data_IF_311440752064
#
_entry.id   IF_311440752064
#
_cell.length_a   1.000
_cell.length_b   1.000
_cell.length_c   1.000
_cell.angle_alpha   90.00
_cell.angle_beta   90.00
_cell.angle_gamma   90.00
#
_symmetry.space_group_name_H-M   'P 1'
#
loop_
_entity.id
_entity.type
_entity.pdbx_description
1 polymer ?
#
# COMPACT_ATOMS: atom_id res chain seq x y z
N UNK A 1 -9.75 13.94 -50.47
CA UNK A 1 -10.12 12.13 -49.70
C UNK A 1 -9.00 11.82 -49.00
N UNK A 2 -9.30 11.60 -47.46
CA UNK A 2 -8.26 11.67 -46.52
C UNK A 2 -7.89 10.34 -46.23
N UNK A 3 -6.72 9.18 -46.37
CA UNK A 3 -6.57 7.75 -45.44
C UNK A 3 -6.81 8.08 -44.48
N UNK A 4 -7.88 7.56 -43.88
CA UNK A 4 -7.93 7.27 -42.17
C UNK A 4 -7.07 5.94 -42.25
N UNK A 5 -6.43 6.40 -40.73
CA UNK A 5 -5.54 5.54 -40.53
C UNK A 5 -5.86 4.39 -40.21
N UNK A 6 -5.35 3.14 -40.85
CA UNK A 6 -5.92 1.89 -40.03
C UNK A 6 -5.59 1.55 -38.80
N UNK A 7 -5.13 1.89 -38.15
CA UNK A 7 -5.02 2.01 -36.57
C UNK A 7 -6.26 2.75 -35.47
N UNK A 8 -6.76 3.72 -36.08
CA UNK A 8 -8.03 4.64 -35.05
C UNK A 8 -8.63 3.43 -34.58
N UNK A 9 -9.29 2.26 -35.11
CA UNK A 9 -10.16 1.38 -34.47
C UNK A 9 -9.73 1.17 -33.34
N UNK A 10 -8.17 0.36 -33.48
CA UNK A 10 -7.35 -0.32 -32.52
C UNK A 10 -7.67 0.45 -31.43
N UNK A 11 -7.17 1.73 -31.30
CA UNK A 11 -6.56 2.47 -30.05
C UNK A 11 -8.07 2.66 -29.67
N UNK A 12 -9.10 2.46 -30.19
CA UNK A 12 -10.77 2.87 -29.22
C UNK A 12 -10.87 1.70 -28.09
N UNK A 13 -9.95 1.05 -28.40
CA UNK A 13 -10.39 -0.67 -27.30
C UNK A 13 -10.64 -0.13 -25.95
N UNK A 14 -10.13 0.21 -24.91
CA UNK A 14 -9.77 0.99 -23.69
C UNK A 14 -11.38 1.34 -22.91
N UNK A 15 -12.40 0.96 -23.20
CA UNK A 15 -13.67 1.48 -23.41
C UNK A 15 -15.01 0.34 -23.82
N UNK A 16 -14.74 -1.12 -24.17
CA UNK A 16 -15.67 -1.77 -24.24
C UNK A 16 -16.84 -2.12 -23.68
N UNK A 17 -17.97 -2.00 -23.39
CA UNK A 17 -18.97 -2.94 -23.28
C UNK A 17 -19.54 -4.15 -24.07
N UNK A 18 -20.18 -4.96 -23.35
CA UNK A 18 -20.59 -6.37 -23.71
C UNK A 18 -21.25 -6.37 -25.41
N UNK A 19 -21.60 -5.32 -25.68
CA UNK A 19 -22.20 -5.17 -27.40
C UNK A 19 -21.00 -4.80 -27.86
N UNK A 20 -20.00 -4.81 -27.62
CA UNK A 20 -18.61 -4.54 -28.61
C UNK A 20 -18.32 -5.62 -28.66
N UNK A 21 -18.25 -6.95 -27.75
CA UNK A 21 -18.16 -8.34 -28.21
C UNK A 21 -18.28 -9.44 -29.28
N UNK A 22 -19.40 -8.70 -30.39
CA UNK A 22 -19.82 -9.38 -31.36
C UNK A 22 -19.36 -8.35 -32.61
N UNK A 23 -18.41 -7.28 -32.64
CA UNK A 23 -17.98 -7.05 -33.37
C UNK A 23 -16.26 -7.83 -33.06
N UNK A 24 -15.90 -8.27 -32.06
CA UNK A 24 -14.85 -9.13 -32.30
C UNK A 24 -14.93 -10.81 -33.10
N UNK A 25 -15.93 -10.62 -33.16
CA UNK A 25 -15.69 -12.02 -34.43
C UNK A 25 -15.07 -11.62 -35.56
N UNK A 26 -15.54 -10.06 -35.91
CA UNK A 26 -14.63 -9.65 -37.66
C UNK A 26 -13.55 -8.82 -36.91
N UNK A 27 -13.21 -8.68 -35.74
CA UNK A 27 -11.41 -8.53 -35.08
C UNK A 27 -10.64 -9.66 -35.38
N UNK A 28 -11.37 -11.02 -34.71
CA UNK A 28 -10.94 -12.30 -34.69
C UNK A 28 -10.36 -12.43 -36.19
N UNK A 29 -11.03 -12.03 -37.27
CA UNK A 29 -10.92 -12.02 -38.97
C UNK A 29 -9.97 -11.34 -38.82
N UNK A 30 -9.29 -9.87 -38.59
CA UNK A 30 -8.24 -9.12 -38.71
C UNK A 30 -6.92 -9.92 -38.02
N UNK A 31 -7.14 -9.81 -36.86
CA UNK A 31 -6.41 -10.54 -35.80
C UNK A 31 -5.86 -11.80 -36.51
N UNK A 32 -6.41 -12.59 -37.08
CA UNK A 32 -5.98 -13.68 -38.23
C UNK A 32 -5.20 -13.29 -39.08
N UNK A 33 -5.93 -12.06 -39.38
CA UNK A 33 -4.85 -11.39 -40.77
C UNK A 33 -3.54 -10.79 -40.64
N UNK A 34 -3.84 -10.05 -39.30
CA UNK A 34 -2.37 -9.47 -38.92
C UNK A 34 -1.09 -10.68 -38.22
N UNK A 35 -2.05 -11.63 -37.83
CA UNK A 35 -0.92 -12.89 -36.91
C UNK A 35 -0.32 -13.55 -38.24
N UNK A 36 -0.99 -13.17 -39.66
CA UNK A 36 0.05 -13.69 -40.69
C UNK A 36 1.24 -13.05 -40.85
N UNK A 37 1.20 -11.90 -40.39
CA UNK A 37 2.33 -10.77 -40.76
C UNK A 37 3.50 -10.76 -39.57
N UNK A 38 4.19 -11.22 -39.79
CA UNK A 38 5.27 -12.04 -38.36
C UNK A 38 6.11 -11.13 -38.07
N UNK A 39 5.88 -9.62 -37.84
CA UNK A 39 6.69 -8.43 -37.00
C UNK A 39 5.56 -7.48 -36.59
N UNK A 40 4.87 -7.00 -36.83
CA UNK A 40 3.56 -5.81 -36.14
C UNK A 40 2.76 -6.59 -35.42
N UNK A 41 2.59 -8.13 -35.43
CA UNK A 41 1.48 -9.36 -34.47
C UNK A 41 1.97 -9.21 -33.32
N UNK A 42 3.33 -8.82 -32.42
CA UNK A 42 3.90 -9.36 -31.25
C UNK A 42 3.65 -8.14 -29.92
N UNK A 43 3.38 -6.71 -30.42
CA UNK A 43 3.11 -6.13 -29.13
C UNK A 43 1.82 -5.61 -29.35
N UNK A 44 1.12 -6.08 -30.52
CA UNK A 44 -0.94 -6.10 -29.98
C UNK A 44 -1.45 -7.56 -29.61
N UNK A 45 -0.44 -8.78 -30.01
CA UNK A 45 -0.84 -9.81 -29.36
C UNK A 45 -0.31 -9.86 -27.49
N UNK A 46 0.57 -8.95 -27.30
CA UNK A 46 1.06 -8.72 -26.00
C UNK A 46 0.12 -8.06 -25.55
N UNK A 47 -0.52 -6.92 -26.03
CA UNK A 47 -1.22 -5.83 -25.23
C UNK A 47 -2.03 -6.56 -25.07
N UNK A 48 -2.99 -7.45 -25.82
CA UNK A 48 -4.53 -8.24 -25.49
C UNK A 48 -4.30 -9.64 -24.59
N UNK A 49 -3.25 -10.09 -24.76
CA UNK A 49 -3.04 -10.99 -23.80
C UNK A 49 -2.66 -10.39 -21.75
N UNK A 50 -1.73 -9.21 -22.06
CA UNK A 50 -2.13 -8.53 -20.87
C UNK A 50 -3.24 -7.84 -20.61
N UNK A 51 -4.25 -7.00 -21.64
CA UNK A 51 -5.72 -6.99 -21.28
C UNK A 51 -5.90 -7.87 -20.68
N UNK A 52 -6.43 -9.28 -20.94
CA UNK A 52 -7.16 -10.54 -20.98
C UNK A 52 -6.71 -10.82 -19.93
N UNK A 53 -5.54 -11.06 -19.15
CA UNK A 53 -5.00 -11.31 -17.98
C UNK A 53 -5.77 -10.32 -16.85
N UNK A 54 -5.53 -8.91 -17.30
CA UNK A 54 -6.06 -7.59 -16.31
C UNK A 54 -7.35 -7.75 -16.03
N UNK A 55 -8.19 -7.99 -17.04
CA UNK A 55 -9.93 -8.04 -17.23
C UNK A 55 -10.49 -9.23 -16.22
N UNK A 56 -9.62 -10.52 -16.24
CA UNK A 56 -9.80 -11.92 -15.59
C UNK A 56 -9.50 -11.22 -13.75
N UNK A 57 -8.11 -10.68 -13.75
CA UNK A 57 -8.19 -10.48 -12.65
C UNK A 57 -9.08 -9.29 -12.00
N UNK A 58 -9.53 -8.11 -12.75
CA UNK A 58 -10.82 -7.32 -11.80
C UNK A 58 -11.95 -7.81 -11.92
N UNK A 59 -12.15 -9.02 -12.87
CA UNK A 59 -13.21 -9.92 -12.37
C UNK A 59 -13.49 -10.34 -11.11
N UNK A 60 -11.84 -11.09 -10.80
CA UNK A 60 -11.76 -11.59 -9.48
C UNK A 60 -12.18 -11.22 -8.27
N UNK A 61 -11.48 -10.43 -8.45
CA UNK A 61 -11.53 -8.94 -7.22
C UNK A 61 -12.79 -8.42 -7.33
N UNK A 62 -13.69 -7.85 -8.20
CA UNK A 62 -15.01 -8.00 -8.54
C UNK A 62 -15.79 -9.33 -7.84
N UNK A 63 -15.90 -10.33 -7.91
CA UNK A 63 -16.74 -11.30 -7.66
C UNK A 63 -16.14 -11.67 -6.05
N UNK A 64 -14.41 -11.35 -5.47
CA UNK A 64 -14.49 -11.38 -4.20
C UNK A 64 -15.44 -10.11 -3.53
N UNK A 65 -15.27 -8.99 -3.59
CA UNK A 65 -16.04 -7.94 -3.11
C UNK A 65 -17.38 -8.26 -3.16
N UNK A 66 -18.28 -8.93 -4.34
CA UNK A 66 -18.86 -9.32 -4.33
C UNK A 66 -19.75 -10.48 -3.36
N UNK A 67 -18.87 -11.49 -2.99
CA UNK A 67 -19.01 -12.60 -2.30
C UNK A 67 -19.27 -12.15 -0.91
N UNK A 68 -18.25 -10.98 -0.45
CA UNK A 68 -18.55 -10.09 0.65
C UNK A 68 -19.50 -9.33 0.78
N UNK A 69 -20.70 -9.12 0.17
CA UNK A 69 -21.68 -8.36 0.12
C UNK A 69 -22.86 -9.11 -0.22
N UNK A 70 -23.02 -10.50 -0.05
CA UNK A 70 -24.14 -11.32 0.17
C UNK A 70 -25.37 -11.37 -0.77
N UNK A 71 -25.74 -10.58 -2.15
CA UNK A 71 -26.47 -10.03 -3.47
C UNK A 71 -26.32 -10.05 -4.36
N UNK A 72 -25.13 -10.91 -5.10
CA UNK A 72 -25.26 -10.79 -6.79
C UNK A 72 -23.91 -11.99 -7.21
N UNK A 73 -24.57 -13.30 -7.32
CA UNK A 73 -24.18 -14.17 -7.80
C UNK A 73 -23.83 -14.45 -9.22
N UNK A 74 -24.94 -13.80 -10.62
CA UNK A 74 -25.23 -14.33 -11.28
C UNK A 74 -24.30 -13.63 -12.83
N UNK A 75 -23.89 -12.02 -12.76
CA UNK A 75 -22.83 -11.47 -13.16
C UNK A 75 -21.70 -11.75 -13.08
N UNK A 76 -21.26 -11.98 -12.21
CA UNK A 76 -19.89 -12.70 -11.99
C UNK A 76 -19.06 -13.93 -12.49
N UNK A 77 -20.22 -14.58 -12.71
CA UNK A 77 -20.05 -15.95 -13.37
C UNK A 77 -19.70 -15.70 -14.84
N UNK A 78 -20.41 -14.59 -15.31
CA UNK A 78 -20.53 -14.25 -16.93
C UNK A 78 -19.46 -13.80 -17.13
N UNK A 79 -18.72 -12.87 -16.38
CA UNK A 79 -17.77 -12.55 -16.71
C UNK A 79 -16.13 -13.24 -16.38
N UNK A 80 -16.45 -13.96 -15.33
CA UNK A 80 -15.54 -15.33 -15.35
C UNK A 80 -15.60 -15.98 -16.72
N UNK A 81 -16.45 -17.07 -17.37
CA UNK A 81 -16.77 -17.67 -17.89
C UNK A 81 -15.87 -17.09 -19.25
N UNK A 82 -16.15 -15.47 -19.58
CA UNK A 82 -15.66 -15.00 -20.88
C UNK A 82 -13.94 -14.72 -20.47
N UNK A 83 -13.58 -14.73 -19.74
CA UNK A 83 -12.04 -14.07 -20.03
C UNK A 83 -11.38 -15.78 -20.37
N UNK A 84 -12.00 -16.42 -19.23
CA UNK A 84 -11.35 -18.41 -19.90
C UNK A 84 -11.30 -18.80 -20.97
N UNK A 85 -12.77 -18.22 -21.35
CA UNK A 85 -12.64 -18.48 -23.32
C UNK A 85 -11.20 -17.92 -24.40
N UNK A 86 -11.02 -16.36 -23.67
CA UNK A 86 -10.15 -15.54 -24.16
C UNK A 86 -8.47 -16.26 -23.71
N UNK A 87 -8.80 -16.09 -22.50
CA UNK A 87 -7.36 -16.89 -22.04
C UNK A 87 -7.04 -17.84 -23.05
N UNK A 88 -8.18 -19.09 -23.08
CA UNK A 88 -7.66 -20.30 -23.48
C UNK A 88 -7.04 -20.27 -25.05
N UNK A 89 -8.21 -19.25 -25.97
CA UNK A 89 -7.81 -18.64 -27.27
C UNK A 89 -6.62 -18.79 -27.54
N UNK A 90 -5.56 -17.55 -26.36
CA UNK A 90 -4.51 -16.82 -26.84
C UNK A 90 -3.64 -17.63 -26.47
N UNK A 91 -3.72 -18.60 -25.40
CA UNK A 91 -2.67 -19.87 -25.45
C UNK A 91 -2.55 -20.74 -26.25
N UNK A 92 -3.66 -21.24 -26.84
CA UNK A 92 -4.20 -22.19 -28.34
C UNK A 92 -2.94 -20.86 -29.36
N UNK A 93 -2.71 -20.02 -30.04
CA UNK A 93 -2.72 -19.28 -31.03
C UNK A 93 -1.51 -18.15 -30.64
N UNK A 94 -0.87 -18.42 -29.61
CA UNK A 94 -0.01 -17.38 -29.24
C UNK A 94 1.36 -17.91 -27.81
N UNK A 95 1.83 -18.93 -28.25
CA UNK A 95 2.23 -19.84 -27.12
C UNK A 95 3.53 -19.19 -26.80
N UNK A 96 4.08 -18.68 -28.00
CA UNK A 96 5.29 -18.03 -28.44
C UNK A 96 5.64 -16.72 -27.26
N UNK A 97 4.24 -16.08 -27.29
CA UNK A 97 4.69 -14.73 -25.88
C UNK A 97 4.50 -14.87 -25.07
N UNK A 98 4.35 -16.03 -24.12
CA UNK A 98 4.85 -17.03 -23.10
C UNK A 98 6.44 -16.72 -22.72
N UNK A 99 6.78 -17.18 -23.96
CA UNK A 99 8.56 -16.98 -23.62
C UNK A 99 9.39 -15.85 -23.81
N UNK A 100 8.11 -14.79 -24.03
CA UNK A 100 8.84 -13.19 -24.09
C UNK A 100 8.64 -13.01 -22.53
N UNK A 101 9.98 -12.17 -22.36
CA UNK A 101 10.37 -12.29 -20.99
C UNK A 101 9.42 -10.46 -20.86
N UNK A 102 9.18 -9.52 -21.66
CA UNK A 102 8.98 -8.72 -21.54
C UNK A 102 7.00 -8.80 -21.45
N UNK A 103 6.45 -9.68 -21.82
CA UNK A 103 5.25 -10.36 -22.11
C UNK A 103 4.40 -11.08 -20.22
N UNK A 104 5.89 -11.66 -20.15
CA UNK A 104 5.68 -12.49 -18.59
C UNK A 104 5.96 -10.99 -17.67
N UNK A 105 6.81 -9.98 -17.72
CA UNK A 105 7.10 -9.02 -16.68
C UNK A 105 5.85 -8.21 -16.54
N UNK A 106 4.96 -7.85 -17.68
CA UNK A 106 3.83 -7.50 -17.53
C UNK A 106 3.08 -7.78 -17.13
N UNK A 107 2.85 -9.38 -16.81
CA UNK A 107 1.77 -10.58 -16.48
C UNK A 107 2.20 -10.37 -15.18
N UNK A 108 3.33 -9.99 -14.63
CA UNK A 108 3.50 -10.49 -13.15
C UNK A 108 3.26 -9.12 -12.40
N UNK A 109 3.32 -8.22 -13.63
CA UNK A 109 2.38 -6.71 -12.72
C UNK A 109 1.08 -6.52 -12.33
N UNK A 110 0.35 -7.28 -12.85
CA UNK A 110 -1.05 -7.61 -12.35
C UNK A 110 -0.94 -8.05 -10.95
N UNK A 111 -2.06 -6.58 -10.97
CA UNK A 111 -2.45 -7.37 -9.20
C UNK A 111 -3.62 -8.29 -9.19
N UNK A 112 -3.10 -9.20 -7.93
CA UNK A 112 -4.78 -10.13 -8.10
C UNK A 112 -4.94 -11.00 -9.69
N UNK A 113 -3.89 -11.69 -10.00
CA UNK A 113 -3.95 -12.28 -10.93
C UNK A 113 -4.76 -13.75 -10.49
N UNK A 114 -5.91 -14.10 -11.02
CA UNK A 114 -6.99 -15.19 -10.36
C UNK A 114 -5.91 -16.46 -10.54
N UNK A 115 -6.22 -17.22 -9.90
CA UNK A 115 -5.31 -18.50 -9.87
C UNK A 115 -5.54 -19.24 -11.07
N UNK A 116 -6.69 -19.21 -11.59
CA UNK A 116 -7.44 -20.56 -12.83
C UNK A 116 -6.56 -19.84 -14.03
N UNK A 117 -6.12 -18.57 -14.21
CA UNK A 117 -5.77 -17.48 -14.83
C UNK A 117 -3.91 -17.85 -14.91
N UNK A 118 -3.51 -17.73 -13.66
CA UNK A 118 -2.32 -18.29 -14.00
C UNK A 118 -2.06 -19.67 -14.01
N UNK A 119 -2.60 -20.57 -13.62
CA UNK A 119 -2.83 -21.98 -13.72
C UNK A 119 -2.57 -22.09 -15.52
N UNK A 120 -3.71 -21.83 -16.02
CA UNK A 120 -3.93 -21.91 -17.63
C UNK A 120 -2.26 -20.99 -18.06
N UNK A 121 -1.74 -20.31 -17.10
CA UNK A 121 -0.46 -19.49 -18.22
C UNK A 121 0.42 -20.54 -17.69
N UNK A 122 0.59 -20.83 -16.63
CA UNK A 122 2.07 -21.90 -16.19
C UNK A 122 1.76 -23.08 -17.28
N UNK A 123 0.59 -23.77 -17.34
CA UNK A 123 0.54 -24.72 -18.22
C UNK A 123 0.59 -24.72 -19.79
N UNK A 124 0.65 -23.31 -20.05
CA UNK A 124 0.94 -23.11 -21.18
C UNK A 124 2.44 -23.23 -21.87
N UNK A 125 3.07 -22.84 -21.02
CA UNK A 125 5.08 -23.18 -20.60
C UNK A 125 5.11 -21.38 -20.62
N UNK A 126 4.53 -20.63 -19.93
CA UNK A 126 4.94 -19.25 -18.97
C UNK A 126 5.80 -19.65 -17.83
N UNK A 127 6.78 -19.21 -18.17
CA UNK A 127 7.75 -19.18 -16.70
C UNK A 127 8.31 -17.42 -16.33
N UNK A 128 9.04 -17.25 -15.07
CA UNK A 128 9.43 -16.37 -14.88
C UNK A 128 10.57 -16.45 -14.35
N UNK A 129 11.33 -15.49 -14.75
CA UNK A 129 12.63 -15.37 -13.80
C UNK A 129 13.14 -14.47 -12.50
N UNK A 130 14.14 -14.48 -11.86
CA UNK A 130 14.36 -13.72 -10.61
C UNK A 130 14.31 -12.81 -10.59
N UNK A 131 14.64 -11.86 -11.79
CA UNK A 131 14.63 -10.59 -11.93
C UNK A 131 13.08 -9.85 -12.21
N UNK A 132 12.50 -10.83 -12.68
CA UNK A 132 10.58 -10.35 -12.95
C UNK A 132 10.22 -10.71 -11.36
N UNK A 133 10.46 -11.84 -11.05
CA UNK A 133 10.05 -11.92 -9.06
C UNK A 133 10.12 -10.44 -8.31
N UNK A 134 11.53 -10.20 -8.55
CA UNK A 134 12.38 -8.72 -7.38
C UNK A 134 11.55 -7.71 -8.24
N UNK A 135 11.39 -7.63 -9.58
CA UNK A 135 11.05 -6.20 -10.11
C UNK A 135 9.57 -6.13 -9.42
N UNK A 136 8.61 -7.29 -9.55
CA UNK A 136 7.33 -6.81 -9.50
C UNK A 136 7.09 -7.26 -7.53
N UNK A 137 8.20 -7.40 -7.07
CA UNK A 137 8.20 -7.42 -5.32
C UNK A 137 8.85 -6.05 -5.10
N UNK A 138 9.49 -5.03 -5.79
CA UNK A 138 9.76 -3.69 -5.71
C UNK A 138 8.60 -2.95 -5.59
N UNK A 139 7.54 -3.56 -6.72
CA UNK A 139 6.20 -2.52 -7.18
C UNK A 139 5.14 -2.91 -6.08
N UNK A 140 5.54 -3.85 -5.23
CA UNK A 140 4.49 -4.46 -4.31
C UNK A 140 3.22 -5.08 -4.64
N UNK A 141 3.74 -5.72 -6.15
CA UNK A 141 2.43 -6.30 -6.93
C UNK A 141 1.75 -7.47 -5.74
N UNK A 142 0.22 -7.29 -5.04
CA UNK A 142 -0.14 -8.64 -4.29
C UNK A 142 -0.38 -9.89 -5.00
N UNK A 143 -0.24 -10.54 -4.74
CA UNK A 143 -0.59 -12.52 -5.09
C UNK A 143 0.63 -13.16 -6.01
N UNK A 144 1.65 -12.25 -5.89
CA UNK A 144 3.00 -13.10 -6.09
C UNK A 144 2.59 -14.52 -5.71
N UNK A 145 3.17 -14.86 -4.82
CA UNK A 145 2.54 -15.84 -4.31
C UNK A 145 1.67 -17.06 -5.01
N UNK A 146 0.73 -16.72 -5.96
CA UNK A 146 -0.13 -17.40 -6.58
C UNK A 146 0.91 -18.34 -7.92
N UNK A 147 2.36 -17.30 -8.14
CA UNK A 147 2.74 -18.24 -9.36
C UNK A 147 3.33 -19.28 -9.10
N UNK A 148 4.17 -19.23 -7.80
CA UNK A 148 5.03 -20.31 -7.18
C UNK A 148 4.65 -21.10 -6.80
N UNK A 149 3.63 -21.28 -6.30
CA UNK A 149 2.65 -22.40 -5.43
C UNK A 149 2.30 -23.21 -6.90
N UNK A 150 1.51 -22.34 -7.61
CA UNK A 150 0.85 -23.35 -8.83
C UNK A 150 1.89 -23.87 -9.24
N UNK A 151 3.43 -23.25 -9.65
CA UNK A 151 3.93 -24.03 -10.30
C UNK A 151 4.47 -25.47 -9.49
N UNK A 152 4.31 -25.25 -8.01
CA UNK A 152 4.73 -26.24 -7.28
C UNK A 152 3.74 -27.56 -7.55
N UNK A 153 2.42 -26.64 -7.58
CA UNK A 153 1.32 -27.52 -7.40
C UNK A 153 0.84 -28.45 -8.87
N UNK A 154 1.81 -27.79 -9.77
CA UNK A 154 1.49 -28.48 -11.17
C UNK A 154 3.19 -29.56 -11.26
N UNK A 155 4.02 -29.25 -10.66
CA UNK A 155 5.11 -29.77 -10.63
C UNK A 155 6.16 -29.51 -12.06
N UNK A 156 5.54 -28.31 -12.32
CA UNK A 156 6.49 -27.50 -12.88
C UNK A 156 7.67 -26.78 -12.32
N UNK A 157 8.90 -27.30 -13.26
CA UNK A 157 10.58 -26.38 -12.52
C UNK A 157 10.00 -24.66 -12.98
N UNK A 158 10.41 -24.06 -11.85
CA UNK A 158 10.61 -22.57 -11.62
C UNK A 158 11.91 -22.30 -12.96
N UNK A 159 12.03 -21.50 -13.09
CA UNK A 159 13.07 -20.81 -14.02
C UNK A 159 14.34 -21.30 -13.45
N UNK A 160 15.46 -21.71 -13.74
CA UNK A 160 16.41 -22.22 -13.06
C UNK A 160 17.46 -20.77 -12.09
N UNK A 161 17.02 -19.26 -12.75
CA UNK A 161 17.24 -18.12 -12.14
C UNK A 161 16.52 -17.97 -11.22
N UNK A 162 15.81 -18.67 -10.39
CA UNK A 162 14.81 -18.17 -9.32
C UNK A 162 15.36 -19.19 -8.21
N UNK A 163 15.67 -18.57 -6.54
CA UNK A 163 16.27 -19.35 -5.86
C UNK A 163 15.95 -20.31 -5.52
N UNK A 164 16.42 -21.13 -4.85
CA UNK A 164 15.46 -21.90 -3.79
C UNK A 164 14.98 -21.76 -2.59
N UNK A 165 15.97 -20.71 -2.49
CA UNK A 165 14.83 -19.90 -0.91
C UNK A 165 13.75 -18.91 -1.28
N UNK A 166 14.06 -18.14 -2.75
CA UNK A 166 12.70 -17.28 -3.17
C UNK A 166 11.66 -18.68 -3.25
N UNK A 167 11.58 -19.77 -3.92
CA UNK A 167 10.77 -20.37 -4.46
C UNK A 167 10.26 -20.64 -2.95
N UNK A 168 10.81 -21.41 -2.21
CA UNK A 168 10.46 -22.32 -0.61
C UNK A 168 9.73 -20.91 0.25
N UNK A 169 10.00 -19.68 0.40
CA UNK A 169 9.46 -18.03 0.59
C UNK A 169 7.99 -18.08 -0.19
N UNK A 170 8.02 -18.09 -1.48
CA UNK A 170 6.66 -18.24 -2.21
C UNK A 170 5.51 -19.19 -1.81
N UNK A 171 6.55 -20.08 -1.81
CA UNK A 171 5.41 -22.06 -1.41
C UNK A 171 4.97 -22.10 -0.33
N UNK A 172 5.41 -20.65 0.94
CA UNK A 172 4.95 -20.79 2.46
C UNK A 172 5.93 -22.50 3.33
N UNK A 173 7.61 -22.56 2.34
CA UNK A 173 8.04 -23.56 3.14
C UNK A 173 8.84 -23.38 4.14
N UNK A 174 9.67 -24.41 5.25
CA UNK A 174 10.10 -23.82 6.37
C UNK A 174 11.69 -23.71 5.66
N UNK A 175 11.65 -22.37 6.34
CA UNK A 175 12.98 -21.84 5.64
C UNK A 175 14.29 -22.07 7.15
N UNK A 176 15.65 -22.97 6.17
CA UNK A 176 16.95 -23.31 7.03
C UNK A 176 17.99 -22.13 6.58
N UNK A 177 17.62 -21.25 6.71
CA UNK A 177 18.78 -19.92 6.29
C UNK A 177 20.18 -19.97 6.82
N UNK A 178 20.47 -21.42 7.36
CA UNK A 178 21.53 -22.11 7.68
C UNK A 178 22.34 -23.06 6.26
N UNK A 179 21.02 -23.70 5.88
CA UNK A 179 21.38 -24.95 5.21
C UNK A 179 22.02 -24.04 3.25
N UNK A 180 23.01 -24.48 3.29
CA UNK A 180 23.62 -23.86 1.90
C UNK A 180 22.62 -24.31 0.34
N UNK A 181 22.22 -25.78 0.71
CA UNK A 181 21.21 -26.01 -0.48
C UNK A 181 20.04 -24.98 -0.59
N UNK A 182 19.42 -24.65 0.44
CA UNK A 182 18.30 -23.54 -0.33
C UNK A 182 19.02 -22.33 -0.45
N UNK A 183 19.95 -22.37 -0.95
CA UNK A 183 20.86 -21.08 -1.25
C UNK A 183 21.24 -21.43 -2.50
N UNK A 184 21.11 -22.35 -3.34
CA UNK A 184 21.83 -23.16 -4.79
C UNK A 184 23.12 -23.26 -4.26
N UNK A 185 23.88 -23.88 -3.17
CA UNK A 185 24.90 -24.21 -3.00
C UNK A 185 25.57 -25.24 -2.65
N UNK A 186 26.44 -25.72 -2.99
CA UNK A 186 26.76 -27.19 -2.71
C UNK A 186 27.00 -27.45 -0.86
N UNK A 187 26.22 -28.72 -0.99
CA UNK A 187 26.55 -29.30 0.84
C UNK A 187 28.38 -29.23 1.25
N UNK A 188 28.26 -28.44 2.05
CA UNK A 188 30.54 -27.96 2.30
C UNK A 188 30.99 -26.82 1.46
N UNK A 189 30.15 -25.75 1.29
CA UNK A 189 30.70 -24.29 1.19
C UNK A 189 30.95 -23.97 2.14
N UNK A 190 31.99 -23.20 2.02
CA UNK A 190 32.50 -22.58 2.61
C UNK A 190 31.32 -21.10 3.20
N UNK A 191 31.36 -20.59 4.36
CA UNK A 191 30.83 -19.89 5.42
C UNK A 191 30.81 -18.31 4.51
N UNK A 192 32.23 -18.18 4.19
CA UNK A 192 32.37 -16.79 3.08
C UNK A 192 32.16 -17.27 1.83
N UNK A 193 31.35 -18.06 1.14
CA UNK A 193 30.82 -17.82 -0.18
C UNK A 193 29.35 -18.00 0.40
N UNK A 194 28.83 -18.23 1.13
CA UNK A 194 27.56 -18.00 1.94
C UNK A 194 26.76 -17.40 2.08
N UNK A 195 27.90 -16.47 3.19
CA UNK A 195 27.79 -15.14 3.57
C UNK A 195 27.53 -14.13 2.15
N UNK A 196 28.56 -14.49 1.56
CA UNK A 196 28.95 -13.37 0.10
C UNK A 196 27.36 -13.66 -0.94
N UNK A 197 26.76 -15.34 -0.80
CA UNK A 197 25.12 -15.17 -1.63
C UNK A 197 24.11 -14.75 -0.88
N UNK A 198 24.42 -14.78 0.82
CA UNK A 198 23.25 -14.45 1.37
C UNK A 198 23.06 -12.64 0.98
N UNK A 199 24.41 -12.22 1.51
CA UNK A 199 24.48 -10.65 1.21
C UNK A 199 24.05 -10.11 -0.10
N UNK A 200 23.88 -10.73 -1.36
CA UNK A 200 23.60 -10.78 -2.86
C UNK A 200 22.31 -10.92 -2.73
N UNK A 201 21.63 -11.83 -2.49
CA UNK A 201 19.96 -12.03 -2.45
C UNK A 201 19.21 -12.00 -1.40
N UNK A 202 19.74 -11.20 -0.19
CA UNK A 202 18.72 -10.60 0.53
C UNK A 202 17.85 -9.11 0.47
N UNK A 203 18.27 -8.25 -0.42
CA UNK A 203 17.36 -7.50 -0.39
C UNK A 203 16.43 -7.88 -1.17
N UNK A 204 16.30 -8.40 -2.36
CA UNK A 204 15.51 -8.89 -2.84
C UNK A 204 14.53 -10.20 -2.06
N UNK A 205 14.60 -10.66 -1.24
CA UNK A 205 14.07 -11.94 -0.63
C UNK A 205 13.44 -10.91 0.79
N UNK A 206 14.30 -10.14 0.93
CA UNK A 206 12.88 -9.43 2.01
C UNK A 206 11.63 -8.56 1.19
N UNK A 207 12.15 -7.83 -0.09
CA UNK A 207 11.12 -7.03 -0.55
C UNK A 207 10.44 -8.19 -0.92
N UNK A 208 10.36 -9.61 -1.60
CA UNK A 208 9.88 -10.33 -1.77
C UNK A 208 8.52 -10.97 -0.62
N UNK A 209 9.28 -11.21 0.22
CA UNK A 209 8.75 -11.59 1.46
C UNK A 209 7.72 -10.57 2.10
N UNK A 210 7.97 -9.10 1.89
CA UNK A 210 7.43 -7.90 2.06
C UNK A 210 5.60 -8.08 0.70
N UNK A 211 5.67 -8.54 -0.11
CA UNK A 211 4.55 -8.52 -1.11
C UNK A 211 3.76 -9.97 -0.69
N UNK A 212 3.82 -10.91 -0.14
CA UNK A 212 3.17 -12.25 -0.05
C UNK A 212 1.97 -12.09 1.11
N UNK A 213 1.02 -12.91 0.85
CA UNK A 213 -0.18 -12.95 1.77
C UNK A 213 0.31 -12.81 3.20
N UNK A 214 -0.52 -12.17 3.99
CA UNK A 214 -0.35 -12.69 5.50
C UNK A 214 -0.53 -14.28 5.83
N UNK A 215 -0.54 -14.51 4.96
CA UNK A 215 0.23 -16.19 6.22
C UNK A 215 1.33 -16.44 6.57
N UNK A 216 1.03 -17.25 8.02
CA UNK A 216 1.97 -16.91 9.11
C UNK A 216 3.13 -17.30 9.06
N UNK A 217 3.51 -18.18 7.70
CA UNK A 217 5.07 -18.04 7.52
C UNK A 217 6.19 -17.10 7.19
N UNK A 218 5.48 -15.93 6.39
CA UNK A 218 5.79 -14.76 5.70
C UNK A 218 6.53 -14.06 6.98
N UNK A 219 5.87 -13.97 8.05
CA UNK A 219 6.25 -12.94 9.06
C UNK A 219 7.46 -13.97 9.59
N UNK A 220 7.38 -15.41 10.17
CA UNK A 220 8.55 -16.18 10.44
C UNK A 220 10.01 -16.25 9.20
N UNK A 221 9.41 -15.88 8.08
CA UNK A 221 10.34 -16.19 7.06
C UNK A 221 11.13 -14.34 7.16
N UNK A 222 10.55 -13.32 7.39
CA UNK A 222 11.13 -12.19 7.14
C UNK A 222 11.87 -11.88 8.46
N UNK A 223 11.69 -12.84 10.09
CA UNK A 223 12.21 -12.51 11.07
C UNK A 223 13.43 -13.33 10.69
N UNK A 224 13.50 -14.49 10.28
CA UNK A 224 14.89 -15.14 10.41
C UNK A 224 15.82 -14.45 9.37
N UNK A 225 15.63 -13.88 8.10
CA UNK A 225 16.16 -13.36 7.07
C UNK A 225 16.70 -11.62 7.55
N UNK A 226 15.70 -11.47 8.83
CA UNK A 226 16.44 -9.74 8.80
C UNK A 226 17.36 -10.07 10.51
N UNK A 227 17.10 -10.98 11.13
CA UNK A 227 18.30 -11.73 11.96
C UNK A 227 19.32 -12.04 11.38
N UNK A 228 19.87 -12.28 10.53
CA UNK A 228 20.99 -12.69 9.69
C UNK A 228 21.84 -11.51 10.18
N UNK A 229 23.05 -12.13 10.43
CA UNK A 229 24.02 -11.31 10.52
C UNK A 229 25.06 -10.68 9.56
N UNK A 230 24.53 -11.08 8.03
CA UNK A 230 24.67 -10.02 7.09
C UNK A 230 23.48 -9.58 6.40
N UNK A 231 22.69 -9.48 7.39
CA UNK A 231 21.44 -8.68 7.02
C UNK A 231 22.09 -6.84 6.59
N UNK A 232 22.91 -6.49 7.63
CA UNK A 232 23.83 -5.35 7.18
C UNK A 232 22.86 -3.81 6.53
N UNK A 233 21.41 -3.96 7.00
CA UNK A 233 19.90 -3.49 6.70
C UNK A 233 20.85 -1.67 6.96
N UNK A 234 20.81 -1.22 5.44
CA UNK A 234 20.70 0.13 5.44
C UNK A 234 19.62 0.75 6.27
N UNK A 235 19.27 2.40 6.54
CA UNK A 235 18.38 3.01 7.34
C UNK A 235 17.65 3.05 6.16
N UNK A 236 18.05 3.26 4.79
CA UNK A 236 17.40 2.97 3.52
C UNK A 236 16.27 2.20 3.10
N UNK A 237 16.48 1.02 3.03
CA UNK A 237 16.54 -0.11 3.13
C UNK A 237 15.37 -0.36 4.13
N UNK A 238 15.75 -0.50 5.45
CA UNK A 238 14.71 -0.38 6.48
C UNK A 238 13.40 0.53 6.37
N UNK A 239 13.95 1.44 5.91
CA UNK A 239 12.56 2.62 5.85
C UNK A 239 11.82 2.35 4.52
N UNK A 240 12.55 1.48 3.21
CA UNK A 240 11.67 1.09 2.60
C UNK A 240 10.74 -0.47 2.87
N UNK A 241 11.35 -1.12 3.32
CA UNK A 241 10.98 -2.22 3.93
C UNK A 241 9.55 -1.55 4.70
N UNK A 242 9.74 -0.87 5.90
CA UNK A 242 8.50 -0.46 6.74
C UNK A 242 7.42 0.47 5.78
N UNK A 243 7.50 1.40 4.84
CA UNK A 243 7.31 1.81 3.92
C UNK A 243 5.80 1.06 3.46
N UNK A 244 6.35 -0.13 2.62
CA UNK A 244 6.19 -1.31 2.05
C UNK A 244 5.17 -2.09 3.14
N UNK A 245 5.72 -2.35 4.32
CA UNK A 245 4.72 -2.41 5.33
C UNK A 245 3.76 -2.12 5.36
N UNK A 246 3.53 -0.79 5.66
CA UNK A 246 2.41 -0.13 5.88
C UNK A 246 1.70 0.00 4.40
N UNK A 247 2.15 0.16 3.54
CA UNK A 247 1.07 -0.22 2.00
C UNK A 247 0.27 -1.23 1.98
N UNK A 248 1.06 -2.55 2.43
CA UNK A 248 0.24 -3.84 2.22
C UNK A 248 -0.46 -3.87 3.54
N UNK A 249 -0.33 -3.01 4.32
CA UNK A 249 -1.08 -3.00 5.82
C UNK A 249 -0.86 -4.49 6.51
N UNK A 250 0.66 -4.93 6.21
CA UNK A 250 1.18 -6.29 6.78
C UNK A 250 1.82 -6.37 7.90
N UNK A 251 0.62 -6.20 9.52
CA UNK A 251 0.81 -5.42 10.69
C UNK A 251 1.97 -6.07 11.81
N UNK A 252 2.04 -7.46 11.07
CA UNK A 252 3.25 -8.72 11.90
C UNK A 252 4.35 -8.17 11.28
N UNK A 253 4.54 -7.77 10.12
CA UNK A 253 5.82 -7.30 9.48
C UNK A 253 6.29 -6.38 10.12
N UNK A 254 4.98 -5.05 9.89
CA UNK A 254 6.15 -3.99 10.86
C UNK A 254 6.45 -4.02 11.95
N UNK A 255 5.81 -4.98 12.57
CA UNK A 255 6.34 -5.43 13.91
C UNK A 255 7.61 -5.60 14.26
N UNK A 256 8.03 -6.76 13.24
CA UNK A 256 9.15 -7.37 13.34
C UNK A 256 10.59 -6.76 12.73
N UNK A 257 10.13 -5.57 12.09
CA UNK A 257 10.86 -4.24 11.07
C UNK A 257 11.10 -3.34 12.63
N UNK A 258 10.12 -2.99 13.12
CA UNK A 258 10.41 -1.82 14.27
C UNK A 258 11.22 -2.22 15.58
N UNK A 259 11.24 -3.78 15.63
CA UNK A 259 12.56 -4.84 16.76
C UNK A 259 13.65 -4.50 16.09
N UNK A 260 13.92 -3.79 14.84
CA UNK A 260 15.73 -3.89 13.73
C UNK A 260 15.98 -2.73 14.82
N UNK A 261 17.71 -3.06 14.99
CA UNK A 261 18.32 -2.00 15.72
C UNK A 261 18.53 -0.80 14.55
N UNK A 262 18.70 -0.96 13.72
CA UNK A 262 18.40 -0.09 12.03
C UNK A 262 17.32 0.50 12.49
N UNK A 263 16.40 0.28 12.94
CA UNK A 263 14.94 1.36 12.69
C UNK A 263 15.37 2.13 14.03
N UNK A 264 15.92 2.08 15.18
CA UNK A 264 16.12 3.20 16.25
C UNK A 264 17.47 4.35 15.23
N UNK A 265 18.03 3.74 14.28
CA UNK A 265 18.94 5.02 13.99
C UNK A 265 18.55 5.73 12.40
N UNK A 266 16.89 5.88 12.46
CA UNK A 266 16.08 6.32 11.35
C UNK A 266 16.12 7.74 11.27
N UNK A 267 16.54 8.60 10.62
CA UNK A 267 16.12 10.18 10.75
C UNK A 267 14.87 10.55 10.33
N UNK A 268 14.43 11.98 11.46
CA UNK A 268 13.01 12.49 11.51
C UNK A 268 12.62 12.53 10.64
N UNK A 269 12.98 12.81 9.90
CA UNK A 269 12.31 13.14 8.36
C UNK A 269 12.20 12.22 7.75
N UNK A 270 12.76 10.53 7.94
CA UNK A 270 12.19 9.32 7.46
C UNK A 270 11.22 8.82 8.01
N UNK A 271 11.29 9.39 9.53
CA UNK A 271 10.45 9.18 10.40
C UNK A 271 8.67 9.32 10.26
N UNK A 272 8.74 11.01 10.45
CA UNK A 272 8.10 11.99 9.88
C UNK A 272 7.37 11.51 8.54
N UNK A 273 7.79 10.74 7.32
CA UNK A 273 7.29 10.27 6.09
C UNK A 273 6.44 9.19 6.56
N UNK A 274 6.99 8.14 7.39
CA UNK A 274 6.17 6.90 7.98
C UNK A 274 4.71 7.13 8.73
N UNK A 275 5.16 8.35 9.19
CA UNK A 275 3.68 8.60 9.91
C UNK A 275 2.73 9.29 8.77
N UNK A 276 3.29 10.13 8.12
CA UNK A 276 2.16 10.31 6.91
C UNK A 276 1.50 9.21 5.89
N UNK A 277 2.85 8.05 5.66
CA UNK A 277 2.12 6.96 5.15
C UNK A 277 1.02 5.91 6.11
N UNK A 278 1.26 5.95 7.57
CA UNK A 278 0.36 5.64 8.38
C UNK A 278 -0.60 6.22 8.49
N UNK A 279 -1.34 7.47 8.51
CA UNK A 279 -2.19 8.43 8.01
C UNK A 279 -2.98 8.11 7.24
N UNK A 280 -2.27 8.01 5.88
CA UNK A 280 -2.84 7.60 4.72
C UNK A 280 -3.48 6.53 4.71
N UNK A 281 -2.86 5.32 5.19
CA UNK A 281 -3.53 4.08 5.54
C UNK A 281 -4.47 4.00 6.29
N UNK A 282 -4.68 4.21 7.30
CA UNK A 282 -5.97 4.68 8.75
C UNK A 282 -5.31 3.39 9.49
N UNK A 283 -3.93 3.26 9.73
CA UNK A 283 -3.02 2.25 10.92
C UNK A 283 -4.36 1.73 12.08
N UNK A 284 -3.96 0.90 12.30
CA UNK A 284 -4.28 0.95 13.68
C UNK A 284 -3.76 1.60 15.24
N UNK A 285 -4.18 2.30 15.79
CA UNK A 285 -3.56 3.34 16.57
C UNK A 285 -2.72 2.52 17.39
N UNK A 286 -3.21 1.49 18.08
CA UNK A 286 -1.70 0.31 19.03
C UNK A 286 -0.32 0.58 17.98
N UNK A 287 -0.55 0.40 16.50
CA UNK A 287 0.94 0.68 15.09
C UNK A 287 0.85 1.61 15.28
N UNK A 288 0.08 2.87 14.84
CA UNK A 288 0.78 4.32 14.66
C UNK A 288 1.43 4.72 16.10
N UNK A 289 1.14 4.05 17.49
CA UNK A 289 1.82 4.44 18.57
C UNK A 289 2.86 4.00 18.42
N UNK A 290 3.50 2.63 18.17
CA UNK A 290 4.91 2.72 18.04
C UNK A 290 5.57 2.91 17.17
N UNK A 291 5.21 3.66 16.12
CA UNK A 291 5.58 4.44 14.67
C UNK A 291 5.95 5.82 15.87
N UNK A 292 4.66 6.45 16.43
CA UNK A 292 5.71 7.59 17.89
C UNK A 292 6.21 7.56 18.74
N UNK A 293 6.74 5.70 18.69
CA UNK A 293 7.93 5.67 19.89
C UNK A 293 9.14 5.56 19.16
N UNK A 294 8.71 6.53 18.28
CA UNK A 294 10.99 6.43 17.40
C UNK A 294 11.18 7.23 18.08
N UNK A 295 12.78 6.94 18.35
CA UNK A 295 14.04 7.92 19.04
C UNK A 295 13.66 8.93 17.93
N UNK A 296 14.26 8.79 16.83
CA UNK A 296 13.99 10.37 16.42
C UNK A 296 13.05 11.32 16.54
N UNK A 297 11.94 10.93 16.79
CA UNK A 297 10.86 11.96 17.12
C UNK A 297 10.52 12.40 18.29
N UNK A 298 11.83 12.16 18.83
CA UNK A 298 11.54 12.77 20.29
C UNK A 298 12.71 13.51 20.26
N UNK A 299 13.80 14.09 19.49
CA UNK A 299 14.93 14.60 19.37
C UNK A 299 14.55 16.15 19.44
N UNK A 300 15.80 16.90 20.36
CA UNK A 300 15.07 17.92 20.49
C UNK A 300 15.52 18.99 19.34
N UNK A 301 14.79 19.33 18.53
CA UNK A 301 14.59 20.58 17.51
C UNK A 301 14.41 20.53 16.15
N UNK A 302 13.10 20.75 15.76
CA UNK A 302 12.51 20.70 14.79
C UNK A 302 12.98 21.96 13.99
N UNK A 303 13.54 21.54 12.38
CA UNK A 303 14.18 22.46 12.08
C UNK A 303 12.76 23.55 10.70
N UNK A 304 13.13 24.54 10.97
CA UNK A 304 11.90 25.25 10.19
C UNK A 304 11.05 24.27 9.60
N UNK A 305 12.03 24.20 8.62
CA UNK A 305 11.21 23.19 7.23
C UNK A 305 10.37 21.65 8.09
N UNK A 306 10.67 21.20 9.24
CA UNK A 306 10.31 20.30 10.02
C UNK A 306 8.73 20.61 10.56
N UNK A 307 8.29 21.74 10.50
CA UNK A 307 7.56 22.58 11.45
C UNK A 307 5.97 22.25 10.50
N UNK A 308 6.29 22.65 9.48
CA UNK A 308 5.00 22.49 8.14
C UNK A 308 4.81 21.16 7.89
N UNK A 309 6.10 20.18 8.07
CA UNK A 309 5.34 18.82 7.85
C UNK A 309 4.41 18.46 8.59
N UNK A 310 4.98 18.82 10.43
CA UNK A 310 3.98 18.00 11.37
C UNK A 310 2.49 18.75 11.10
N UNK A 311 2.58 19.88 10.98
CA UNK A 311 1.26 20.81 10.53
C UNK A 311 0.42 20.35 9.81
N UNK A 312 0.95 19.60 8.74
CA UNK A 312 0.29 19.21 7.23
C UNK A 312 -0.07 17.40 7.63
N UNK A 313 0.60 17.11 8.66
CA UNK A 313 0.16 15.13 9.34
C UNK A 313 -0.96 15.73 9.98
N UNK A 314 -0.93 16.62 11.14
CA UNK A 314 -1.72 17.03 12.09
C UNK A 314 -3.17 17.19 11.27
N UNK A 315 -3.01 17.77 10.39
CA UNK A 315 -4.84 18.35 9.51
C UNK A 315 -4.71 17.00 8.66
N UNK A 316 -3.74 15.90 8.26
CA UNK A 316 -4.42 15.10 7.26
C UNK A 316 -4.93 13.96 8.55
N UNK A 317 -4.32 13.88 9.44
CA UNK A 317 -5.12 13.14 10.59
C UNK A 317 -6.51 13.88 10.51
N UNK A 318 -6.49 14.98 11.31
CA UNK A 318 -7.98 15.85 11.70
C UNK A 318 -8.96 15.39 10.09
N UNK A 319 -8.50 15.34 9.03
CA UNK A 319 -9.10 15.22 7.57
C UNK A 319 -9.28 13.80 7.19
N UNK A 320 -8.75 12.93 7.93
CA UNK A 320 -9.13 11.59 7.87
C UNK A 320 -10.07 11.06 9.15
N UNK A 321 -10.56 12.11 10.13
CA UNK A 321 -10.56 11.64 11.33
C UNK A 321 -10.10 10.30 12.48
N UNK A 322 -8.85 10.72 12.14
CA UNK A 322 -8.38 10.22 13.33
C UNK A 322 -8.35 10.53 14.82
N UNK A 323 -8.85 10.52 15.65
CA UNK A 323 -8.74 11.22 16.67
C UNK A 323 -7.54 10.59 17.44
N UNK A 324 -7.43 9.45 17.80
CA UNK A 324 -6.56 8.69 18.73
C UNK A 324 -5.06 8.64 17.76
N UNK A 325 -4.90 9.22 16.23
CA UNK A 325 -3.43 10.03 15.77
C UNK A 325 -3.67 10.93 16.23
N UNK A 326 -4.32 11.93 16.39
CA UNK A 326 -4.53 13.32 16.44
C UNK A 326 -3.77 13.63 18.30
N UNK A 327 -4.64 12.63 18.92
CA UNK A 327 -4.06 12.55 20.11
C UNK A 327 -2.95 12.24 20.43
N UNK A 328 -2.18 11.08 19.43
CA UNK A 328 -0.97 10.22 20.14
C UNK A 328 0.46 11.61 19.10
N UNK A 329 0.18 12.13 18.00
CA UNK A 329 0.92 13.44 17.52
C UNK A 329 1.19 14.19 18.47
N UNK A 330 -0.26 15.03 18.86
CA UNK A 330 -0.36 16.10 20.22
C UNK A 330 0.87 16.02 21.10
N UNK A 331 1.00 14.77 21.79
CA UNK A 331 1.90 14.08 22.80
C UNK A 331 2.96 14.32 22.33
N UNK A 332 4.18 14.00 20.63
CA UNK A 332 5.45 14.25 20.71
C UNK A 332 5.36 15.95 20.93
N UNK A 333 6.99 15.69 21.48
CA UNK A 333 7.72 17.08 21.67
C UNK A 333 7.97 17.59 20.58
N UNK A 334 8.26 17.06 19.27
CA UNK A 334 8.64 17.47 17.86
C UNK A 334 7.24 18.36 17.30
N UNK A 335 6.10 18.06 17.82
CA UNK A 335 5.00 18.57 17.92
C UNK A 335 4.30 19.04 18.29
N UNK A 336 4.52 19.60 19.60
CA UNK A 336 4.21 20.82 20.25
C UNK A 336 4.85 21.76 20.27
N UNK A 337 6.40 21.73 20.10
CA UNK A 337 7.61 22.83 19.20
C UNK A 337 7.26 23.59 17.99
N UNK A 338 6.46 22.54 17.21
CA UNK A 338 6.08 22.63 15.54
C UNK A 338 5.01 23.82 15.47
N UNK A 339 4.71 23.66 16.04
CA UNK A 339 2.94 24.61 16.55
C UNK A 339 3.25 26.09 17.37
N UNK A 340 4.28 27.06 16.54
CA UNK A 340 4.86 28.16 17.99
C UNK A 340 3.37 29.21 18.65
N UNK A 341 2.73 29.20 17.68
CA UNK A 341 1.98 30.18 17.62
C UNK A 341 0.29 29.67 17.79
N UNK A 342 -0.60 30.46 17.92
CA UNK A 342 -1.93 30.59 17.64
C UNK A 342 -2.53 30.90 16.35
N UNK A 343 -1.59 31.46 15.37
CA UNK A 343 -2.01 31.31 14.04
C UNK A 343 -1.99 30.03 13.38
N UNK A 344 -1.07 29.28 13.83
CA UNK A 344 -0.54 27.92 13.18
C UNK A 344 -1.52 26.59 13.54
N UNK A 345 -2.60 27.06 15.17
CA UNK A 345 -3.23 26.25 15.59
C UNK A 345 -4.72 26.65 15.13
N UNK A 346 -5.00 27.71 14.90
CA UNK A 346 -6.65 27.74 14.71
C UNK A 346 -7.02 27.64 13.28
N UNK A 347 -6.39 27.00 12.51
CA UNK A 347 -6.89 26.27 10.97
C UNK A 347 -7.08 24.54 11.52
N UNK A 348 -6.30 24.49 12.16
CA UNK A 348 -6.33 22.96 12.52
C UNK A 348 -7.54 22.80 13.67
N UNK A 349 -8.12 24.02 14.56
CA UNK A 349 -9.02 23.70 15.46
C UNK A 349 -10.17 24.00 14.41
N UNK A 350 -10.31 24.90 13.62
CA UNK A 350 -11.42 25.03 12.59
C UNK A 350 -11.89 23.80 11.93
N UNK A 351 -10.21 23.41 11.50
CA UNK A 351 -10.91 21.45 10.71
C UNK A 351 -11.54 20.75 11.80
N UNK A 352 -10.64 20.70 12.79
CA UNK A 352 -11.26 19.81 13.94
C UNK A 352 -12.97 19.45 14.02
N UNK A 353 -13.01 20.81 14.32
CA UNK A 353 -14.81 21.15 14.84
C UNK A 353 -15.83 21.02 13.60
N UNK A 354 -15.04 20.91 11.96
CA UNK A 354 -16.04 21.17 11.26
C UNK A 354 -15.90 19.41 10.45
N UNK A 355 -15.15 18.50 10.89
CA UNK A 355 -15.35 17.18 10.53
C UNK A 355 -16.02 16.45 11.17
N UNK A 356 -17.21 15.89 10.23
CA UNK A 356 -18.61 15.40 10.80
C UNK A 356 -19.07 14.29 11.51
N UNK A 357 -18.17 13.65 11.69
CA UNK A 357 -18.01 12.46 12.82
C UNK A 357 -18.75 12.87 14.21
N UNK A 358 -20.08 12.98 14.61
CA UNK A 358 -20.61 13.36 15.56
C UNK A 358 -20.15 13.19 17.12
N UNK A 359 -19.63 12.08 17.54
CA UNK A 359 -18.81 11.38 18.20
C UNK A 359 -17.10 11.64 18.54
N UNK A 360 -16.27 12.38 17.20
CA UNK A 360 -15.05 12.52 17.34
C UNK A 360 -14.27 13.77 17.44
N UNK A 361 -14.89 14.82 17.05
CA UNK A 361 -14.77 15.75 17.31
C UNK A 361 -14.44 16.58 18.67
N UNK A 362 -14.82 16.32 19.63
CA UNK A 362 -14.39 16.58 20.88
C UNK A 362 -13.46 16.71 21.44
N UNK A 363 -12.88 15.33 20.93
CA UNK A 363 -11.56 14.65 21.40
C UNK A 363 -10.37 15.15 20.66
N UNK A 364 -10.49 15.08 19.24
CA UNK A 364 -9.54 16.22 18.74
C UNK A 364 -9.48 17.32 18.78
N UNK A 365 -10.28 18.33 19.19
CA UNK A 365 -10.28 20.01 19.69
C UNK A 365 -9.99 19.97 21.13
N UNK A 366 -9.91 19.00 22.13
CA UNK A 366 -9.57 18.80 23.63
C UNK A 366 -8.08 18.52 23.61
N UNK A 367 -7.26 17.92 22.34
CA UNK A 367 -6.20 17.51 22.56
C UNK A 367 -5.09 18.47 21.95
N UNK A 368 -5.84 19.25 20.98
CA UNK A 368 -5.23 20.36 20.03
C UNK A 368 -5.06 21.45 20.95
N UNK A 369 -6.16 21.50 21.81
CA UNK A 369 -6.44 22.77 22.99
C UNK A 369 -5.41 22.67 24.44
N UNK A 370 -4.62 21.52 24.18
CA UNK A 370 -3.46 21.24 24.96
C UNK A 370 -2.07 21.27 24.22
N UNK A 371 -2.10 21.56 23.44
CA UNK A 371 -0.87 22.33 22.87
C UNK A 371 -0.71 23.83 23.45
N UNK A 372 0.64 23.87 23.75
CA UNK A 372 1.06 25.36 23.49
C UNK A 372 0.82 26.50 23.18
N UNK A 373 0.97 26.43 22.23
CA UNK A 373 0.31 27.96 21.10
C UNK A 373 -1.13 27.83 21.45
N UNK A 374 -2.31 27.07 22.15
CA UNK A 374 -3.35 27.42 22.73
C UNK A 374 -3.68 28.33 23.56
N UNK A 375 -2.53 28.05 24.17
CA UNK A 375 -2.59 29.13 25.49
C UNK A 375 -2.66 30.47 25.04
N UNK A 376 -1.97 30.80 23.68
CA UNK A 376 -1.51 32.24 22.88
C UNK A 376 -3.50 32.70 22.05
N UNK A 377 -4.12 31.72 21.92
CA UNK A 377 -5.26 32.11 21.65
C UNK A 377 -5.89 33.60 21.77
N UNK A 378 -6.42 34.46 20.90
CA UNK A 378 -6.66 35.32 21.42
C UNK A 378 -8.36 35.67 21.62
N UNK A 379 -9.23 36.25 22.42
CA UNK A 379 -10.42 36.39 22.55
C UNK A 379 -11.34 36.01 21.09
N UNK A 380 -10.86 36.83 20.19
CA UNK A 380 -11.47 36.89 18.78
C UNK A 380 -11.18 35.40 18.14
N UNK A 381 -10.11 34.93 18.28
CA UNK A 381 -9.79 33.49 17.40
C UNK A 381 -10.71 32.47 18.24
N UNK A 382 -10.89 32.94 19.89
CA UNK A 382 -11.88 31.70 20.65
C UNK A 382 -13.57 32.04 20.36
N UNK A 383 -14.18 33.01 20.12
CA UNK A 383 -15.16 33.16 19.85
C UNK A 383 -15.50 32.72 18.24
N UNK A 384 -14.48 33.14 17.31
CA UNK A 384 -14.44 32.08 16.13
C UNK A 384 -15.06 30.51 16.17
N UNK A 385 -13.98 29.88 16.74
CA UNK A 385 -13.67 28.59 17.15
C UNK A 385 -15.37 28.19 18.04
N UNK A 386 -16.25 28.74 18.95
CA UNK A 386 -17.09 28.72 19.40
C UNK A 386 -18.26 29.15 18.46
N UNK A 387 -18.18 29.96 17.60
CA UNK A 387 -19.11 29.85 15.86
C UNK A 387 -19.62 28.85 15.61
N UNK A 388 -17.59 28.68 14.70
CA UNK A 388 -17.71 27.50 14.01
C UNK A 388 -17.81 26.09 14.66
N UNK A 389 -18.65 25.67 16.08
CA UNK A 389 -19.07 24.95 16.69
C UNK A 389 -20.43 25.03 17.05
N UNK A 390 -21.13 26.06 17.00
CA UNK A 390 -22.25 26.38 17.31
C UNK A 390 -22.86 25.59 15.53
N UNK A 391 -22.13 26.22 14.28
CA UNK A 391 -22.71 25.73 13.28
C UNK A 391 -22.41 24.34 12.98
N UNK A 392 -21.76 23.67 13.37
CA UNK A 392 -21.52 22.28 13.53
C UNK A 392 -22.76 21.55 13.93
N UNK A 393 -23.40 22.19 14.85
CA UNK A 393 -24.84 22.01 15.58
C UNK A 393 -24.30 20.97 16.77
N UNK A 394 -23.07 20.66 17.11
CA UNK A 394 -22.69 20.08 18.22
C UNK A 394 -22.90 20.78 19.57
N UNK A 395 -23.89 20.51 20.37
CA UNK A 395 -23.66 21.42 21.55
C UNK A 395 -22.88 21.04 22.66
N UNK A 396 -22.60 19.59 22.85
CA UNK A 396 -21.28 18.97 23.55
C UNK A 396 -20.24 19.84 23.29
N UNK A 397 -20.00 19.80 22.00
CA UNK A 397 -18.56 20.74 21.41
C UNK A 397 -18.11 21.91 22.11
N UNK A 398 -19.84 22.51 22.02
CA UNK A 398 -19.94 24.08 22.34
C UNK A 398 -19.42 24.18 23.90
N UNK A 399 -20.52 23.23 24.78
CA UNK A 399 -19.71 23.42 26.39
C UNK A 399 -18.25 22.65 26.70
N UNK A 400 -18.16 21.90 26.03
CA UNK A 400 -16.54 21.16 26.26
C UNK A 400 -15.56 22.63 25.97
N UNK A 401 -16.10 22.86 24.89
CA UNK A 401 -14.64 24.58 24.26
C UNK A 401 -15.12 25.70 25.36
N UNK A 402 -16.47 25.83 25.86
CA UNK A 402 -16.53 26.94 27.03
C UNK A 402 -15.73 26.51 28.36
N UNK A 403 -15.90 25.58 28.78
CA UNK A 403 -15.30 24.64 29.79
C UNK A 403 -13.92 24.99 29.66
N UNK A 404 -13.35 24.55 28.60
CA UNK A 404 -11.70 24.67 28.40
C UNK A 404 -10.95 26.39 28.38
N UNK A 405 -11.93 26.93 27.45
CA UNK A 405 -11.38 28.50 27.27
C UNK A 405 -11.68 28.87 28.77
N UNK A 406 -12.56 28.54 29.54
CA UNK A 406 -12.72 29.02 30.87
C UNK A 406 -11.35 28.86 31.71
N UNK A 407 -11.06 27.67 31.66
CA UNK A 407 -9.87 27.00 32.70
C UNK A 407 -8.79 27.46 32.06
N UNK A 408 -8.40 27.97 30.76
CA UNK A 408 -6.85 28.95 30.37
C UNK A 408 -7.05 30.09 30.70
N UNK A 409 -7.81 30.80 31.23
CA UNK A 409 -7.92 32.02 31.48
C UNK A 409 -8.39 33.36 31.14
N UNK A 410 -8.33 32.88 29.74
CA UNK A 410 -9.52 33.81 28.74
C UNK A 410 -10.86 33.97 29.25
N UNK A 411 -10.25 35.47 30.23
CA UNK A 411 -11.01 36.29 30.81
C UNK A 411 -12.07 37.08 29.99
N UNK A 412 -12.04 36.66 28.57
CA UNK A 412 -12.85 37.43 27.92
C UNK A 412 -13.85 36.95 27.29
N UNK A 413 -14.34 35.44 27.80
CA UNK A 413 -15.59 34.71 27.69
C UNK A 413 -16.99 35.80 28.69
N UNK A 414 -17.05 37.02 28.36
CA UNK A 414 -18.36 37.49 29.16
C UNK A 414 -19.45 36.63 29.08
N UNK A 415 -19.94 36.73 30.16
CA UNK A 415 -21.02 35.83 30.56
C UNK A 415 -22.47 36.19 29.68
N UNK A 416 -22.50 37.53 28.90
CA UNK A 416 -23.26 37.58 27.82
C UNK A 416 -23.02 36.48 26.32
N UNK A 417 -21.49 36.40 26.02
CA UNK A 417 -21.22 35.58 24.82
C UNK A 417 -21.97 34.26 25.21
N UNK A 418 -21.63 33.76 26.03
CA UNK A 418 -22.41 32.47 26.46
C UNK A 418 -23.43 32.10 26.56
N UNK A 419 -24.49 33.32 27.35
CA UNK A 419 -25.50 33.27 27.00
C UNK A 419 -26.31 34.07 25.55
N UNK A 420 -25.91 34.33 24.65
CA UNK A 420 -26.09 34.44 23.03
C UNK A 420 -26.11 33.51 22.81
N UNK A 421 -25.23 32.44 22.86
CA UNK A 421 -25.33 31.19 22.59
C UNK A 421 -26.27 30.13 23.39
N UNK A 422 -27.26 30.69 23.01
CA UNK A 422 -28.60 29.88 23.65
C UNK A 422 -28.79 28.39 23.09
N UNK A 423 -28.09 27.37 24.04
CA UNK A 423 -27.90 26.37 24.50
C UNK A 423 -29.01 25.57 25.02
#
# INVERSE_FOLDING_TARGET
MADADPWEPVLSFGRLSLSSFLKLSCVNQHLRYLCGQRAAAGTVAQDLLVQGVAAAAAAAAAAAAAAAAVQQPAQSQREVASWQQQLSWLLQHAPLLLQDSSTMTAIMQLHNVPRAAAEALLRAGACFTWQQLQDAAARLVPGLQVWAVISRELDLQMDASVPQIAAAICCGDDLDVENPLQWDMPAGTAEEALTSRRSALLPGLLQLVMCLPRSGRATAALEGLCWMPEAGLSCSTAAGLLTAALQMSASERLMVLLELPVVRKLDAATALQLLQVAVQQRLSFSRFWQLCCLPSLHEEEPSSNSNNAWLQLLSAAIAAELPEHVHALCRLLAVRAAVPDAAAILPLLHSAVQAQGAHMSPRMVGCLLRLPAAAYLSSTDTAAVLEAAQHSGDTMLVQQLGKLLQLQGTGALTIELVQSLHI
#
